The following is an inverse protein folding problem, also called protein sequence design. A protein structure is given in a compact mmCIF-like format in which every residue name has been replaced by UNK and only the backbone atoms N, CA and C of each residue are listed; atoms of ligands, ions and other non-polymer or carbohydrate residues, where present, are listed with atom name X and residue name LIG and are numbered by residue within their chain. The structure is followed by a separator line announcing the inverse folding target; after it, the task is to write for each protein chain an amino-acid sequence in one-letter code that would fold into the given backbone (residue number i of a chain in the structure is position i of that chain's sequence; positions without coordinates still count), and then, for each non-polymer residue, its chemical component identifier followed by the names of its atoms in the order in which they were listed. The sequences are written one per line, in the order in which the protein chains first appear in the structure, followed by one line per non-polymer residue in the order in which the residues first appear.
data_IF_212796933419
#
_entry.id   IF_212796933419
#
_cell.length_a   1.000
_cell.length_b   1.000
_cell.length_c   1.000
_cell.angle_alpha   90.00
_cell.angle_beta   90.00
_cell.angle_gamma   90.00
#
_symmetry.space_group_name_H-M   'P 1'
#
loop_
_entity.id
_entity.type
_entity.pdbx_description
1 polymer ?
#
# COMPACT_ATOMS: atom_id res chain seq x y z
N UNK A 1 -10.45 -25.29 -20.32
CA UNK A 1 -10.11 -24.57 -21.49
C UNK A 1 -8.52 -24.24 -20.73
N UNK A 2 -7.57 -23.97 -22.04
CA UNK A 2 -6.37 -24.07 -21.89
C UNK A 2 -6.04 -22.14 -21.73
N UNK A 3 -5.03 -22.10 -20.62
CA UNK A 3 -5.15 -20.73 -19.94
C UNK A 3 -3.65 -20.49 -21.02
N UNK A 4 -3.83 -19.02 -21.96
CA UNK A 4 -2.97 -18.26 -22.84
C UNK A 4 -1.97 -17.60 -22.13
N UNK A 5 -2.34 -17.18 -20.34
CA UNK A 5 -1.42 -16.37 -19.58
C UNK A 5 -1.78 -17.06 -18.22
N UNK A 6 -0.94 -16.85 -17.45
CA UNK A 6 -1.38 -16.75 -16.04
C UNK A 6 -0.46 -15.55 -15.12
N UNK A 7 -1.60 -14.38 -14.78
CA UNK A 7 -1.13 -13.65 -14.45
C UNK A 7 -1.05 -12.77 -12.52
N UNK A 8 -0.46 -12.87 -12.10
CA UNK A 8 -0.71 -13.08 -10.90
C UNK A 8 -1.95 -13.38 -9.87
N UNK A 9 -1.75 -15.00 -10.07
CA UNK A 9 -2.57 -16.33 -9.63
C UNK A 9 -3.64 -15.92 -10.80
N UNK A 10 -3.86 -14.91 -11.63
CA UNK A 10 -5.40 -15.19 -12.82
C UNK A 10 -5.13 -15.91 -13.23
N UNK A 11 -5.69 -17.10 -14.38
CA UNK A 11 -5.34 -17.55 -15.37
C UNK A 11 -6.26 -16.49 -16.28
N UNK A 12 -5.99 -16.60 -17.81
CA UNK A 12 -6.75 -15.74 -18.50
C UNK A 12 -6.72 -16.76 -20.09
N UNK A 13 -7.66 -16.77 -20.46
CA UNK A 13 -8.46 -17.48 -21.27
C UNK A 13 -8.61 -17.03 -22.89
N UNK A 14 -8.47 -17.49 -24.07
CA UNK A 14 -8.95 -16.86 -24.98
C UNK A 14 -10.28 -16.17 -25.57
N UNK A 15 -11.66 -16.84 -24.49
CA UNK A 15 -12.84 -15.81 -23.92
C UNK A 15 -12.87 -14.64 -23.28
N UNK A 16 -11.50 -14.75 -22.16
CA UNK A 16 -11.50 -13.19 -21.37
C UNK A 16 -10.27 -12.05 -22.45
N UNK A 17 -10.06 -12.64 -23.48
CA UNK A 17 -9.17 -12.00 -24.55
C UNK A 17 -10.17 -11.55 -25.30
N UNK A 18 -10.79 -12.14 -25.73
CA UNK A 18 -12.43 -11.81 -27.02
C UNK A 18 -12.84 -10.70 -25.87
N UNK A 19 -13.26 -10.74 -24.87
CA UNK A 19 -14.16 -9.99 -23.76
C UNK A 19 -13.17 -8.89 -23.64
N UNK A 20 -12.00 -8.65 -23.70
CA UNK A 20 -11.23 -7.48 -23.57
C UNK A 20 -11.50 -6.65 -24.94
N UNK A 21 -11.50 -7.29 -26.34
CA UNK A 21 -11.12 -6.50 -27.16
C UNK A 21 -13.01 -6.35 -27.84
N UNK A 22 -13.68 -6.61 -27.45
CA UNK A 22 -15.45 -6.53 -27.12
C UNK A 22 -15.00 -4.53 -26.23
N UNK A 23 -14.64 -4.65 -24.86
CA UNK A 23 -14.27 -3.59 -24.52
C UNK A 23 -13.97 -2.57 -25.09
N UNK A 24 -12.52 -3.16 -25.60
CA UNK A 24 -11.96 -1.81 -26.16
C UNK A 24 -12.12 -1.03 -27.42
N UNK A 25 -13.36 -2.27 -28.42
CA UNK A 25 -14.09 -1.34 -29.58
C UNK A 25 -15.00 -0.58 -29.29
N UNK A 26 -16.12 -1.04 -28.14
CA UNK A 26 -17.27 -0.20 -28.16
C UNK A 26 -16.60 1.15 -27.40
N UNK A 27 -15.36 1.38 -26.72
CA UNK A 27 -15.09 2.59 -26.13
C UNK A 27 -13.80 3.65 -26.66
N UNK A 28 -13.30 3.51 -28.04
CA UNK A 28 -12.47 3.57 -28.96
C UNK A 28 -11.37 4.74 -27.88
N UNK A 29 -12.70 5.98 -27.81
CA UNK A 29 -12.00 7.39 -26.66
C UNK A 29 -11.84 7.26 -25.67
N UNK A 30 -11.99 5.80 -24.60
CA UNK A 30 -11.93 6.20 -23.48
C UNK A 30 -10.27 5.83 -22.91
N UNK A 31 -10.35 6.42 -21.97
CA UNK A 31 -8.84 6.05 -21.17
C UNK A 31 -8.48 4.31 -20.73
N UNK A 32 -6.87 4.11 -20.96
CA UNK A 32 -6.86 2.55 -19.84
C UNK A 32 -7.51 1.98 -18.84
N UNK A 33 -7.87 3.60 -17.98
CA UNK A 33 -8.03 3.08 -16.84
C UNK A 33 -9.92 3.16 -16.82
N UNK A 34 -10.46 3.56 -17.98
CA UNK A 34 -11.86 3.28 -17.67
C UNK A 34 -11.82 1.36 -18.23
N UNK A 35 -11.23 1.24 -19.39
CA UNK A 35 -11.33 0.19 -19.73
C UNK A 35 -10.93 -0.90 -19.00
N UNK A 36 -10.12 -0.78 -17.94
CA UNK A 36 -9.49 -1.69 -16.99
C UNK A 36 -10.94 -1.70 -15.79
N UNK A 37 -11.33 -0.50 -15.48
CA UNK A 37 -12.57 -0.97 -14.69
C UNK A 37 -13.85 -1.56 -15.37
N UNK A 38 -13.98 -1.47 -16.80
CA UNK A 38 -15.15 -2.33 -17.33
C UNK A 38 -14.59 -3.71 -17.58
N UNK A 39 -13.32 -4.04 -18.01
CA UNK A 39 -12.67 -5.59 -17.91
C UNK A 39 -13.18 -6.23 -16.36
N UNK A 40 -12.97 -5.61 -15.13
CA UNK A 40 -13.26 -5.69 -13.51
C UNK A 40 -14.64 -6.11 -13.88
N UNK A 41 -15.49 -5.40 -14.30
CA UNK A 41 -16.80 -5.58 -13.89
C UNK A 41 -17.32 -6.65 -14.47
N UNK A 42 -17.21 -6.70 -15.48
CA UNK A 42 -17.44 -8.07 -16.62
C UNK A 42 -16.86 -9.48 -15.99
N UNK A 43 -15.89 -9.54 -15.46
CA UNK A 43 -14.72 -10.47 -15.07
C UNK A 43 -15.32 -10.40 -13.75
N UNK A 44 -16.03 -10.35 -12.74
CA UNK A 44 -16.71 -9.23 -11.30
C UNK A 44 -14.80 -9.54 -10.69
N UNK A 45 -13.86 -9.20 -11.11
CA UNK A 45 -12.90 -9.04 -10.59
C UNK A 45 -12.10 -8.00 -9.66
N UNK A 46 -12.62 -8.64 -8.29
CA UNK A 46 -13.00 -8.34 -6.79
C UNK A 46 -11.86 -8.27 -6.13
N UNK A 47 -11.29 -7.42 -5.02
CA UNK A 47 -10.92 -7.55 -3.82
C UNK A 47 -11.58 -7.79 -2.52
N UNK A 48 -11.61 -8.47 -1.75
CA UNK A 48 -12.27 -8.67 -0.77
C UNK A 48 -13.24 -7.81 -0.07
N UNK A 49 -12.95 -6.34 -0.18
CA UNK A 49 -13.63 -5.67 0.42
C UNK A 49 -14.76 -4.88 -0.98
N UNK A 50 -14.75 -5.62 -1.99
CA UNK A 50 -15.60 -5.55 -3.10
C UNK A 50 -14.48 -4.25 -4.19
N UNK A 51 -13.88 -3.92 -3.96
CA UNK A 51 -12.70 -2.80 -4.83
C UNK A 51 -12.84 -3.78 -6.24
N UNK A 52 -12.77 -2.93 -7.29
CA UNK A 52 -12.26 -3.20 -8.43
C UNK A 52 -10.34 -3.56 -8.39
N UNK A 53 -10.21 -4.78 -8.83
CA UNK A 53 -9.14 -4.32 -9.21
C UNK A 53 -8.12 -4.31 -10.53
N UNK A 54 -8.87 -2.45 -10.56
CA UNK A 54 -8.73 -2.50 -12.18
C UNK A 54 -7.09 -2.22 -12.29
N UNK A 55 -6.23 -1.28 -11.10
CA UNK A 55 -4.91 -1.06 -11.11
C UNK A 55 -4.05 -2.32 -11.58
N UNK A 56 -4.27 -3.32 -10.83
CA UNK A 56 -3.51 -4.91 -11.47
C UNK A 56 -4.53 -5.18 -12.83
N UNK A 57 -5.35 -5.19 -13.13
CA UNK A 57 -6.37 -5.45 -14.55
C UNK A 57 -4.97 -4.80 -15.80
N UNK A 58 -4.76 -3.20 -15.39
CA UNK A 58 -4.39 -2.43 -16.26
C UNK A 58 -2.68 -3.22 -16.58
N UNK A 59 -1.85 -3.46 -15.32
CA UNK A 59 -0.70 -3.94 -15.52
C UNK A 59 -0.96 -5.39 -16.36
N UNK A 60 -2.23 -6.29 -16.44
CA UNK A 60 -2.16 -7.39 -17.06
C UNK A 60 -2.42 -6.94 -18.75
N UNK A 61 -3.59 -6.12 -18.79
CA UNK A 61 -3.67 -5.57 -20.50
C UNK A 61 -2.68 -5.21 -21.16
N UNK A 62 -1.47 -4.24 -20.60
CA UNK A 62 -0.15 -3.89 -20.98
C UNK A 62 0.65 -5.43 -21.39
N UNK A 63 0.29 -6.49 -20.29
CA UNK A 63 0.95 -7.53 -20.42
C UNK A 63 0.51 -8.35 -21.64
N UNK A 64 -1.19 -8.08 -21.69
CA UNK A 64 -1.71 -8.67 -23.39
C UNK A 64 -1.24 -7.88 -24.85
N UNK A 65 -1.23 -6.85 -24.66
CA UNK A 65 -0.89 -5.92 -25.79
C UNK A 65 0.43 -6.26 -26.26
N UNK A 66 1.55 -6.45 -24.91
CA UNK A 66 2.95 -6.41 -25.25
C UNK A 66 2.90 -8.15 -25.84
N UNK A 67 2.22 -9.00 -25.85
CA UNK A 67 1.84 -10.45 -26.72
C UNK A 67 1.36 -10.12 -27.80
N UNK A 68 0.78 -9.03 -28.11
CA UNK A 68 -0.17 -9.13 -29.65
C UNK A 68 -1.42 -9.62 -29.73
N UNK A 69 -2.40 -9.97 -28.40
CA UNK A 69 -3.11 -10.16 -28.29
C UNK A 69 -4.35 -9.38 -28.18
N UNK A 70 -3.90 -8.16 -27.86
CA UNK A 70 -4.79 -7.01 -27.74
C UNK A 70 -4.36 -5.53 -28.03
N UNK A 71 -5.13 -4.64 -28.73
CA UNK A 71 -4.55 -3.12 -29.03
C UNK A 71 -5.03 -1.83 -27.57
N UNK A 72 -4.20 -1.82 -27.45
CA UNK A 72 -5.28 -0.64 -25.90
C UNK A 72 -5.06 0.78 -26.67
N UNK A 73 -6.38 1.50 -26.81
CA UNK A 73 -6.14 2.88 -27.09
C UNK A 73 -4.90 3.84 -26.41
N UNK A 74 -4.30 4.64 -27.56
CA UNK A 74 -3.02 5.29 -27.02
C UNK A 74 -2.98 6.27 -25.51
N UNK A 75 -2.07 6.53 -24.96
CA UNK A 75 -1.57 6.59 -23.75
C UNK A 75 -2.10 8.08 -23.56
N UNK A 76 -3.36 8.71 -22.65
CA UNK A 76 -3.90 10.02 -22.59
C UNK A 76 -3.03 10.98 -21.43
N UNK A 77 -2.74 9.50 -20.32
CA UNK A 77 -2.15 10.41 -18.99
C UNK A 77 -1.04 9.76 -18.68
N UNK A 78 0.22 10.53 -18.04
CA UNK A 78 1.14 10.05 -17.48
C UNK A 78 1.09 10.83 -15.94
N UNK A 79 0.54 10.05 -14.73
CA UNK A 79 0.57 10.34 -13.81
C UNK A 79 2.15 10.77 -13.22
N UNK A 80 2.43 11.75 -12.07
CA UNK A 80 3.32 11.56 -11.49
C UNK A 80 3.57 10.84 -10.29
N UNK A 81 4.38 10.12 -10.69
CA UNK A 81 5.15 9.30 -9.64
C UNK A 81 5.52 9.73 -8.42
N UNK A 82 4.87 9.27 -7.49
CA UNK A 82 5.01 10.07 -6.23
C UNK A 82 5.95 9.62 -5.07
N UNK A 83 6.67 8.17 -5.52
CA UNK A 83 7.50 7.52 -5.18
C UNK A 83 9.26 7.67 -5.94
N UNK A 84 9.18 8.40 -7.00
CA UNK A 84 10.28 8.91 -7.84
C UNK A 84 10.36 10.14 -7.46
N UNK A 85 9.91 10.96 -6.73
CA UNK A 85 10.46 12.40 -6.18
C UNK A 85 9.55 12.43 -4.72
N UNK A 86 10.09 12.03 -3.52
CA UNK A 86 9.88 11.59 -2.41
C UNK A 86 9.93 13.11 -2.24
N UNK A 87 8.92 13.65 -1.43
CA UNK A 87 9.03 15.42 -0.91
C UNK A 87 9.62 15.01 1.00
N UNK A 88 10.85 14.95 1.45
CA UNK A 88 10.82 15.28 2.49
C UNK A 88 9.83 16.29 3.41
N UNK A 89 8.99 15.03 4.85
CA UNK A 89 8.33 16.41 5.51
C UNK A 89 8.91 17.60 5.87
N UNK A 90 7.79 18.76 5.92
CA UNK A 90 8.19 19.93 6.56
C UNK A 90 8.36 19.56 8.22
N UNK A 91 9.22 20.45 8.30
CA UNK A 91 9.16 20.15 10.08
C UNK A 91 8.56 20.92 10.80
N UNK A 92 8.48 20.44 11.79
CA UNK A 92 7.21 20.21 12.76
C UNK A 92 7.62 20.85 14.44
N UNK A 93 7.05 21.82 14.50
CA UNK A 93 7.30 22.56 16.02
C UNK A 93 6.69 21.85 17.25
N UNK A 94 7.36 20.79 17.85
CA UNK A 94 6.61 20.74 19.19
C UNK A 94 7.26 20.59 20.28
N UNK A 95 6.82 20.76 21.52
CA UNK A 95 7.11 21.06 22.92
C UNK A 95 8.68 19.62 23.30
N UNK A 96 9.86 20.46 23.10
CA UNK A 96 10.61 19.64 23.17
C UNK A 96 11.37 19.72 25.09
N UNK A 97 10.96 20.49 25.22
CA UNK A 97 10.91 20.27 27.17
C UNK A 97 11.68 18.93 27.62
N UNK A 98 12.76 18.42 27.82
CA UNK A 98 12.80 16.77 28.83
C UNK A 98 11.76 16.87 29.79
N UNK A 99 11.33 15.51 29.45
CA UNK A 99 10.30 14.97 30.61
C UNK A 99 11.14 14.10 31.49
N UNK A 100 10.81 14.71 32.67
CA UNK A 100 11.48 14.49 33.80
C UNK A 100 10.61 14.00 34.78
N UNK A 101 9.55 12.72 35.24
CA UNK A 101 8.76 12.53 35.97
C UNK A 101 8.89 10.71 35.94
N UNK A 102 8.08 10.42 36.55
CA UNK A 102 8.08 8.61 37.19
C UNK A 102 7.01 8.57 35.96
N UNK A 103 7.08 7.28 35.05
CA UNK A 103 6.27 6.37 34.15
C UNK A 103 4.92 6.50 34.42
N UNK A 104 4.67 6.26 35.57
CA UNK A 104 3.60 6.43 36.10
C UNK A 104 2.43 7.72 36.11
N UNK A 105 3.33 8.87 36.31
CA UNK A 105 3.12 9.92 36.12
C UNK A 105 2.53 10.94 34.05
N UNK A 106 3.35 9.75 33.32
CA UNK A 106 2.44 9.85 32.39
C UNK A 106 1.36 9.10 31.45
N UNK A 107 0.66 8.79 32.60
CA UNK A 107 -0.80 7.88 32.49
C UNK A 107 -1.55 9.02 32.87
N UNK A 108 -3.05 9.11 31.81
CA UNK A 108 -2.93 7.84 30.66
C UNK A 108 -2.39 8.05 29.53
N UNK A 109 -1.64 7.25 28.50
CA UNK A 109 -0.77 7.60 27.53
C UNK A 109 -2.05 7.02 26.63
N UNK A 110 -2.65 8.00 25.58
CA UNK A 110 -3.73 7.94 24.36
C UNK A 110 -3.06 7.72 23.17
N UNK A 111 -3.07 6.26 22.91
CA UNK A 111 -2.55 5.69 21.32
C UNK A 111 -3.79 6.33 20.21
N UNK A 112 -3.36 6.84 19.45
CA UNK A 112 -4.27 7.77 18.31
C UNK A 112 -3.67 7.08 17.26
N UNK A 113 -4.82 6.99 16.50
CA UNK A 113 -4.49 6.33 14.75
C UNK A 113 -4.54 7.69 14.06
N UNK A 114 -3.39 8.19 13.82
CA UNK A 114 -2.92 9.39 13.06
C UNK A 114 -3.30 9.47 11.01
N UNK A 115 -3.46 7.96 11.15
CA UNK A 115 -3.38 7.88 9.27
C UNK A 115 -4.63 9.10 8.57
N UNK A 116 -4.54 10.08 7.84
CA UNK A 116 -5.51 10.33 6.96
C UNK A 116 -6.55 11.10 7.86
N UNK A 117 -5.45 11.68 8.75
CA UNK A 117 -5.89 12.85 9.65
C UNK A 117 -5.18 14.00 10.32
N UNK A 118 -5.45 15.39 10.50
CA UNK A 118 -4.39 16.43 10.39
C UNK A 118 -2.58 15.95 11.25
N UNK A 119 -2.97 15.39 12.32
CA UNK A 119 -1.58 14.74 13.00
C UNK A 119 -0.69 13.99 12.15
N UNK A 120 -1.28 13.31 10.50
CA UNK A 120 -0.15 12.48 10.13
C UNK A 120 1.10 13.70 9.33
N UNK A 121 0.19 14.74 9.41
CA UNK A 121 1.92 15.86 8.91
C UNK A 121 2.89 15.52 10.06
N UNK A 122 2.03 15.87 11.54
CA UNK A 122 2.90 15.82 12.51
C UNK A 122 4.00 14.80 12.67
N UNK A 123 3.21 13.39 12.72
CA UNK A 123 3.47 11.86 12.71
C UNK A 123 5.03 12.03 11.57
N UNK A 124 4.92 12.52 10.58
CA UNK A 124 5.68 12.16 9.67
C UNK A 124 7.17 13.50 9.64
N UNK A 125 6.53 14.73 10.19
CA UNK A 125 7.84 15.33 10.48
C UNK A 125 8.58 14.75 11.60
N UNK A 126 8.22 14.55 12.86
CA UNK A 126 8.81 14.34 13.50
C UNK A 126 9.37 12.88 13.59
N UNK A 127 9.07 11.90 12.70
CA UNK A 127 9.95 11.12 12.37
C UNK A 127 10.80 11.03 11.27
N UNK A 128 10.66 12.04 10.51
CA UNK A 128 11.60 12.37 9.86
C UNK A 128 12.94 12.95 10.19
N UNK A 129 12.73 13.79 11.68
CA UNK A 129 13.64 13.94 12.40
C UNK A 129 14.55 13.93 13.39
N UNK A 130 13.84 13.02 13.82
CA UNK A 130 14.41 12.30 15.37
C UNK A 130 14.41 10.35 14.77
N UNK A 131 13.84 10.04 13.92
CA UNK A 131 14.33 9.14 14.09
C UNK A 131 15.71 8.82 13.30
N UNK A 132 15.93 7.77 14.10
CA UNK A 132 17.49 7.61 12.65
C UNK A 132 17.25 6.95 11.41
N UNK A 133 16.68 6.04 11.22
CA UNK A 133 16.06 5.87 9.91
C UNK A 133 15.54 7.44 8.96
N UNK A 134 15.21 8.37 9.26
CA UNK A 134 14.06 9.16 8.85
C UNK A 134 13.04 8.56 8.24
N UNK A 135 12.08 9.58 7.60
CA UNK A 135 10.61 9.29 6.82
C UNK A 135 10.47 8.81 5.99
N UNK A 136 10.01 7.62 5.70
CA UNK A 136 10.36 7.67 4.62
C UNK A 136 8.43 6.94 4.36
N UNK A 137 7.81 7.57 3.27
CA UNK A 137 6.42 6.57 3.16
C UNK A 137 6.29 4.98 2.57
N UNK A 138 5.63 4.70 4.01
CA UNK A 138 5.23 3.27 4.11
C UNK A 138 4.15 3.16 2.38
N UNK A 139 4.61 2.44 2.11
CA UNK A 139 3.99 1.39 0.44
C UNK A 139 2.67 0.01 0.85
N UNK A 140 1.84 0.19 0.06
CA UNK A 140 0.65 -0.87 0.46
C UNK A 140 -0.12 -0.61 1.85
N UNK A 141 -1.03 -1.29 2.30
CA UNK A 141 -1.47 -0.75 3.71
C UNK A 141 -0.77 -1.00 5.03
N UNK A 142 -0.74 0.10 5.81
CA UNK A 142 -0.12 0.86 6.44
C UNK A 142 -1.17 1.53 7.88
N UNK A 143 -0.47 1.23 8.80
CA UNK A 143 -0.99 2.30 9.80
C UNK A 143 0.42 3.41 10.79
N UNK A 144 -0.62 4.15 11.13
CA UNK A 144 0.57 5.21 11.93
C UNK A 144 -0.50 5.82 12.75
N UNK A 145 0.42 5.75 13.99
CA UNK A 145 0.13 5.55 15.19
C UNK A 145 0.83 6.99 16.15
N UNK A 146 0.36 7.79 17.06
CA UNK A 146 0.75 8.57 17.97
C UNK A 146 0.60 8.20 19.30
N UNK A 147 1.22 8.49 20.35
CA UNK A 147 0.94 8.24 21.45
C UNK A 147 0.89 9.44 22.32
N UNK A 148 0.46 9.57 22.91
CA UNK A 148 -0.07 11.38 23.53
C UNK A 148 -0.40 11.04 25.40
N UNK A 149 0.74 12.03 25.83
CA UNK A 149 0.40 11.42 27.46
C UNK A 149 -0.15 13.64 27.73
N UNK A 150 -0.80 14.10 28.37
CA UNK A 150 -1.46 15.21 28.61
C UNK A 150 -1.90 15.78 27.53
N UNK A 151 -1.88 15.34 26.18
CA UNK A 151 -2.09 15.85 24.63
C UNK A 151 -1.20 16.38 24.28
N UNK A 152 0.40 16.14 24.88
CA UNK A 152 1.58 16.68 24.41
C UNK A 152 2.02 14.54 23.86
N UNK A 153 2.39 14.58 22.35
CA UNK A 153 3.08 14.13 21.71
C UNK A 153 4.53 13.35 22.64
N UNK A 154 4.47 11.83 22.69
CA UNK A 154 5.58 11.29 23.10
C UNK A 154 6.35 10.04 22.38
N UNK A 155 5.20 9.34 21.37
CA UNK A 155 5.97 8.50 20.72
C UNK A 155 5.29 8.66 19.39
N UNK A 156 6.28 7.71 18.23
CA UNK A 156 5.39 7.77 16.71
C UNK A 156 5.60 6.09 16.43
N UNK A 157 4.20 5.31 16.24
CA UNK A 157 4.56 4.13 15.69
C UNK A 157 4.01 3.89 14.31
N UNK A 158 4.57 3.10 13.19
CA UNK A 158 4.01 3.17 12.28
C UNK A 158 4.05 1.65 12.01
N UNK A 159 3.32 0.64 11.30
CA UNK A 159 3.42 -0.94 10.73
C UNK A 159 2.77 -0.35 9.57
N UNK A 160 3.56 -1.82 8.75
CA UNK A 160 3.07 -1.81 7.41
C UNK A 160 2.87 -3.41 7.09
N UNK A 161 2.21 -3.85 5.94
CA UNK A 161 1.89 -5.02 5.06
C UNK A 161 3.53 -5.81 5.26
N UNK A 162 3.48 -7.02 5.63
CA UNK A 162 4.43 -7.75 5.86
C UNK A 162 5.77 -8.02 4.77
N UNK A 163 6.61 -7.69 4.10
CA UNK A 163 7.40 -8.02 2.80
C UNK A 163 6.65 -9.64 2.55
N UNK A 164 7.18 -9.66 1.25
CA UNK A 164 6.70 -10.92 0.63
C UNK A 164 7.49 -12.17 0.98
N UNK A 165 8.94 -12.00 0.98
CA UNK A 165 9.93 -12.94 1.27
C UNK A 165 11.10 -12.61 1.94
N UNK A 166 10.92 -13.06 3.31
CA UNK A 166 11.55 -12.78 4.34
C UNK A 166 11.96 -14.27 5.07
N UNK A 167 13.15 -14.82 4.09
CA UNK A 167 13.95 -16.26 4.93
C UNK A 167 14.24 -16.56 6.27
N UNK A 168 14.47 -15.03 7.03
CA UNK A 168 14.87 -15.12 8.33
C UNK A 168 13.47 -15.06 9.33
N UNK A 169 12.43 -14.44 8.86
CA UNK A 169 10.98 -14.73 9.56
C UNK A 169 10.33 -15.89 9.29
N UNK A 170 10.54 -16.70 8.11
CA UNK A 170 9.84 -17.65 7.60
C UNK A 170 10.27 -18.78 8.61
N UNK A 171 11.77 -19.28 8.85
CA UNK A 171 12.18 -19.66 9.67
C UNK A 171 11.82 -19.81 11.21
N UNK A 172 12.33 -18.53 11.20
CA UNK A 172 12.16 -18.30 12.90
C UNK A 172 10.41 -18.42 13.39
N UNK A 173 9.59 -18.40 12.80
CA UNK A 173 7.85 -18.61 12.61
C UNK A 173 7.86 -20.12 12.60
N UNK A 174 8.69 -20.95 11.81
CA UNK A 174 8.64 -22.17 11.40
C UNK A 174 7.51 -22.62 10.08
N UNK A 175 7.33 -21.19 9.32
CA UNK A 175 6.86 -21.33 8.23
C UNK A 175 7.13 -22.15 7.35
N UNK A 176 5.75 -22.79 6.29
CA UNK A 176 6.82 -23.65 5.49
C UNK A 176 6.12 -22.46 4.32
N UNK A 177 6.23 -22.73 3.20
CA UNK A 177 6.37 -21.90 2.11
C UNK A 177 4.85 -21.47 1.78
N UNK A 178 4.05 -22.77 1.92
CA UNK A 178 2.23 -22.77 1.36
C UNK A 178 1.89 -22.11 3.15
N UNK A 179 2.03 -22.39 4.39
CA UNK A 179 1.64 -21.69 5.41
C UNK A 179 2.22 -19.98 5.39
N UNK A 180 3.38 -19.86 4.67
CA UNK A 180 3.37 -18.10 4.34
C UNK A 180 2.48 -17.93 3.49
N UNK A 181 2.29 -18.27 2.42
CA UNK A 181 1.24 -17.78 0.95
C UNK A 181 -0.34 -17.93 2.19
N UNK A 182 -0.74 -18.73 3.22
CA UNK A 182 -2.05 -18.57 3.55
C UNK A 182 -1.84 -17.50 4.37
N UNK A 183 -0.73 -17.36 5.59
CA UNK A 183 -0.55 -16.04 6.75
C UNK A 183 -0.19 -15.14 6.86
N UNK A 184 0.71 -15.25 5.83
CA UNK A 184 1.45 -13.26 5.24
C UNK A 184 0.17 -12.10 5.49
N UNK A 185 -0.80 -12.04 5.36
CA UNK A 185 -1.55 -11.35 5.63
C UNK A 185 -2.46 -11.18 6.99
N UNK A 186 -1.91 -11.68 8.00
CA UNK A 186 -1.78 -11.95 9.34
C UNK A 186 -0.71 -11.22 9.96
N UNK A 187 0.18 -10.64 9.25
CA UNK A 187 1.38 -10.03 10.07
C UNK A 187 1.47 -8.56 9.78
N UNK A 188 1.61 -7.93 10.87
CA UNK A 188 2.45 -6.43 10.26
C UNK A 188 3.86 -6.56 10.34
N UNK A 189 4.39 -5.98 9.95
CA UNK A 189 5.90 -5.41 10.08
C UNK A 189 5.56 -4.10 10.66
N UNK A 190 6.56 -4.11 12.02
CA UNK A 190 6.85 -2.39 12.25
C UNK A 190 7.79 -1.64 11.36
N UNK A 191 7.67 -0.61 10.71
CA UNK A 191 8.25 0.04 10.13
C UNK A 191 8.93 1.65 10.43
N UNK A 192 8.19 1.68 11.52
CA UNK A 192 9.10 2.96 12.25
C UNK A 192 8.41 3.00 14.07
N UNK A 193 9.65 3.27 14.90
CA UNK A 193 9.19 2.72 16.63
C UNK A 193 10.29 3.94 17.17
N UNK A 194 9.48 5.27 17.39
CA UNK A 194 9.98 6.62 17.73
C UNK A 194 9.63 7.00 19.28
N UNK A 195 10.39 6.75 20.47
CA UNK A 195 10.05 7.49 21.19
C UNK A 195 11.00 9.02 21.31
N UNK A 196 10.00 10.02 21.56
CA UNK A 196 10.58 11.15 21.33
C UNK A 196 11.49 11.66 22.21
N UNK A 197 12.60 12.79 22.25
CA UNK A 197 13.81 13.08 22.98
C UNK A 197 12.71 13.74 24.31
#
# INVERSE_FOLDING_TARGET
MESIITYRRRSVTPEDVEIVRRIIEAHPGKSRRFISQEVCREWDWRQPNGVLKDMVCRSLLLVLESKGLIKLPARKFIPANPLAERKKPSGVTVDNTPIHCSVTDLFPINLEQVRRTPFEKIFNGLVSEYHYLGYTQPIGEHLKYMAFSGGRPIACLAWGSAPWYIGVRDRFIGWTKKTRERNLHLIANNLRFLILP
#
